data_IF_170762425421
#
_entry.id   IF_170762425421
#
_cell.length_a   1.000
_cell.length_b   1.000
_cell.length_c   1.000
_cell.angle_alpha   90.00
_cell.angle_beta   90.00
_cell.angle_gamma   90.00
#
_symmetry.space_group_name_H-M   'P 1'
#
loop_
_entity.id
_entity.type
_entity.pdbx_description
1 polymer ?
#
# COMPACT_ATOMS: atom_id res chain seq x y z
N UNK A 1 6.03 20.45 -29.65
CA UNK A 1 5.35 20.11 -29.35
C UNK A 1 4.74 18.49 -29.26
N UNK A 2 5.37 17.08 -28.22
CA UNK A 2 4.59 15.96 -28.84
C UNK A 2 3.52 15.50 -28.37
N UNK A 3 2.80 15.79 -30.13
CA UNK A 3 0.98 15.50 -29.66
C UNK A 3 1.39 13.51 -29.39
N UNK A 4 -0.08 13.54 -28.58
CA UNK A 4 -0.82 12.02 -28.77
C UNK A 4 -1.59 12.10 -28.99
N UNK A 5 -1.11 10.41 -30.13
CA UNK A 5 -2.04 10.02 -31.12
C UNK A 5 -2.73 9.63 -30.65
N UNK A 6 -4.15 10.28 -30.34
CA UNK A 6 -5.10 9.54 -28.99
C UNK A 6 -6.39 8.66 -30.13
N UNK A 7 -6.19 7.74 -29.95
CA UNK A 7 -7.18 6.40 -30.65
C UNK A 7 -8.44 6.91 -30.53
N UNK A 8 -9.05 7.22 -31.48
CA UNK A 8 -10.74 7.60 -31.77
C UNK A 8 -11.29 6.14 -32.30
N UNK A 9 -13.01 5.79 -31.89
CA UNK A 9 -13.05 4.97 -32.55
C UNK A 9 -15.03 6.03 -32.53
N UNK A 10 -15.34 5.31 -34.26
CA UNK A 10 -16.83 5.76 -34.47
C UNK A 10 -18.06 5.59 -33.37
N UNK A 11 -18.94 5.88 -32.78
CA UNK A 11 -19.96 5.10 -32.14
C UNK A 11 -21.42 4.69 -32.78
N UNK A 12 -20.83 3.73 -32.60
CA UNK A 12 -21.68 2.47 -33.11
C UNK A 12 -22.75 1.97 -32.56
N UNK A 13 -24.00 2.74 -32.29
CA UNK A 13 -25.23 2.51 -31.62
C UNK A 13 -25.65 1.62 -31.84
N UNK A 14 -25.45 0.47 -32.05
CA UNK A 14 -26.01 -0.99 -32.60
C UNK A 14 -25.72 -2.63 -30.84
N UNK A 15 -25.31 -1.55 -30.06
CA UNK A 15 -24.68 -2.69 -29.07
C UNK A 15 -24.96 -1.68 -27.63
N UNK A 16 -25.55 -2.86 -26.65
CA UNK A 16 -25.53 -1.64 -24.93
C UNK A 16 -24.34 -1.52 -24.74
N UNK A 17 -23.02 -1.46 -25.34
CA UNK A 17 -22.07 -1.28 -25.04
C UNK A 17 -21.02 -1.13 -25.70
N UNK A 18 -20.20 0.25 -25.54
CA UNK A 18 -19.19 0.77 -26.10
C UNK A 18 -17.92 0.26 -26.24
N UNK A 19 -17.24 -0.69 -27.38
CA UNK A 19 -15.50 -0.95 -27.11
C UNK A 19 -14.80 0.78 -27.40
N UNK A 20 -14.49 1.38 -26.30
CA UNK A 20 -13.90 2.93 -25.98
C UNK A 20 -11.82 2.54 -25.90
N UNK A 21 -11.88 2.80 -27.42
CA UNK A 21 -9.75 2.71 -27.61
C UNK A 21 -9.09 3.59 -26.50
N UNK A 22 -7.95 2.82 -25.74
CA UNK A 22 -7.41 3.58 -24.61
C UNK A 22 -6.12 3.80 -25.45
N UNK A 23 -6.28 5.50 -25.15
CA UNK A 23 -4.55 5.46 -25.16
C UNK A 23 -3.92 6.00 -24.21
N UNK A 24 -2.53 5.92 -23.68
CA UNK A 24 -1.73 5.76 -22.46
C UNK A 24 -0.98 6.83 -22.56
N UNK A 25 -0.51 7.50 -21.34
CA UNK A 25 0.30 8.52 -21.17
C UNK A 25 0.86 7.99 -19.83
N UNK A 26 2.22 8.91 -19.76
CA UNK A 26 2.68 9.27 -18.71
C UNK A 26 2.89 10.46 -18.17
N UNK A 27 2.62 11.25 -19.38
CA UNK A 27 2.55 12.74 -19.40
C UNK A 27 1.70 13.50 -18.80
N UNK A 28 1.55 13.91 -17.53
CA UNK A 28 0.98 14.39 -16.95
C UNK A 28 0.42 16.16 -17.57
N UNK A 29 1.29 16.64 -18.18
CA UNK A 29 1.34 17.90 -18.56
C UNK A 29 0.32 17.44 -19.32
N UNK A 30 0.64 16.95 -20.43
CA UNK A 30 -0.27 16.38 -22.04
C UNK A 30 -1.41 15.90 -21.10
N UNK A 31 -1.57 14.71 -20.54
CA UNK A 31 -2.95 14.70 -19.64
C UNK A 31 -4.02 15.74 -19.32
N UNK A 32 -3.26 16.98 -18.38
CA UNK A 32 -4.21 17.68 -18.05
C UNK A 32 -4.21 18.78 -19.50
N UNK A 33 -3.95 18.90 -20.15
CA UNK A 33 -3.91 20.12 -21.67
C UNK A 33 -4.96 19.49 -22.32
N UNK A 34 -5.37 18.20 -21.99
CA UNK A 34 -6.20 17.33 -22.78
C UNK A 34 -7.69 17.58 -22.21
N UNK A 35 -7.92 17.42 -20.68
CA UNK A 35 -8.49 17.37 -20.06
C UNK A 35 -9.01 18.71 -19.81
N UNK A 36 -8.54 19.84 -19.85
CA UNK A 36 -9.03 21.26 -19.57
C UNK A 36 -9.68 21.73 -21.29
N UNK A 37 -9.00 21.41 -22.09
CA UNK A 37 -9.80 21.40 -23.30
C UNK A 37 -11.29 20.67 -23.75
N UNK A 38 -11.28 19.63 -22.65
CA UNK A 38 -12.83 18.59 -22.94
C UNK A 38 -13.69 19.62 -21.88
N UNK A 39 -12.79 19.90 -20.64
CA UNK A 39 -13.62 20.67 -19.09
C UNK A 39 -14.25 21.88 -19.75
N UNK A 40 -14.05 22.52 -20.55
CA UNK A 40 -14.06 23.63 -21.22
C UNK A 40 -15.22 23.65 -22.24
N UNK A 41 -15.64 22.73 -22.13
CA UNK A 41 -16.80 22.17 -23.36
C UNK A 41 -18.14 22.14 -22.60
N UNK A 42 -19.50 22.09 -22.77
CA UNK A 42 -20.62 21.39 -22.25
C UNK A 42 -20.67 19.85 -22.96
N UNK A 43 -20.00 19.25 -21.86
CA UNK A 43 -20.05 17.84 -22.04
C UNK A 43 -21.34 17.55 -20.58
N UNK A 44 -22.21 16.35 -21.29
CA UNK A 44 -22.86 15.95 -20.00
C UNK A 44 -21.94 14.84 -19.30
N UNK A 45 -22.55 14.73 -18.22
CA UNK A 45 -21.34 13.77 -17.30
C UNK A 45 -21.88 12.10 -17.17
N UNK A 46 -21.35 11.22 -18.15
CA UNK A 46 -21.05 9.99 -18.58
C UNK A 46 -21.50 8.96 -17.05
N UNK A 47 -22.57 8.14 -17.55
CA UNK A 47 -23.11 7.41 -16.09
C UNK A 47 -22.26 5.79 -16.70
N UNK A 48 -21.46 5.27 -16.07
CA UNK A 48 -20.87 3.85 -15.47
C UNK A 48 -21.69 3.31 -15.18
N UNK A 49 -21.50 1.74 -15.68
CA UNK A 49 -22.36 0.43 -15.34
C UNK A 49 -21.90 0.37 -14.22
N UNK A 50 -22.54 -1.15 -13.22
CA UNK A 50 -21.31 -1.53 -12.13
C UNK A 50 -19.94 -2.50 -12.48
N UNK A 51 -20.42 -2.44 -13.90
CA UNK A 51 -19.46 -3.61 -14.52
C UNK A 51 -18.34 -2.31 -14.97
N UNK A 52 -18.53 -1.22 -15.04
CA UNK A 52 -17.29 -0.20 -15.37
C UNK A 52 -17.70 0.31 -17.16
N UNK A 53 -18.63 -0.40 -17.67
CA UNK A 53 -18.83 0.08 -19.15
C UNK A 53 -19.70 1.52 -19.02
N UNK A 54 -19.72 2.35 -20.04
CA UNK A 54 -20.47 3.61 -20.41
C UNK A 54 -22.01 3.04 -20.45
N UNK A 55 -23.46 3.51 -19.94
CA UNK A 55 -24.54 3.13 -20.23
C UNK A 55 -25.08 4.21 -21.77
N UNK A 56 -25.14 3.66 -22.07
CA UNK A 56 -25.82 3.67 -23.53
C UNK A 56 -27.57 4.63 -23.46
N UNK A 57 -28.19 3.54 -22.70
CA UNK A 57 -29.54 4.13 -22.23
C UNK A 57 -29.95 5.37 -22.33
N UNK A 58 -28.88 6.07 -21.09
CA UNK A 58 -29.59 7.50 -20.93
C UNK A 58 -28.52 8.61 -21.83
N UNK A 59 -27.49 8.27 -22.65
CA UNK A 59 -26.78 9.22 -23.35
C UNK A 59 -27.33 9.64 -24.25
N UNK A 60 -26.94 11.05 -24.37
CA UNK A 60 -27.55 11.75 -25.15
C UNK A 60 -26.73 13.32 -25.42
N UNK A 61 -26.01 13.45 -26.85
CA UNK A 61 -25.05 14.27 -27.12
C UNK A 61 -24.02 13.79 -26.93
N UNK A 62 -22.97 14.59 -26.33
CA UNK A 62 -21.67 14.64 -25.61
C UNK A 62 -21.20 14.41 -24.87
N UNK A 63 -20.71 13.71 -24.31
CA UNK A 63 -20.30 13.11 -22.49
C UNK A 63 -19.09 12.87 -22.48
N UNK A 64 -18.94 13.42 -21.35
CA UNK A 64 -17.33 13.66 -20.56
C UNK A 64 -17.33 12.58 -19.11
N UNK A 65 -16.76 11.67 -18.92
CA UNK A 65 -16.32 11.16 -17.54
C UNK A 65 -14.70 11.52 -17.18
N UNK A 66 -14.93 11.40 -15.67
CA UNK A 66 -13.13 11.59 -15.19
C UNK A 66 -13.12 10.83 -14.27
N UNK A 67 -12.11 9.84 -13.98
CA UNK A 67 -11.87 9.25 -13.27
C UNK A 67 -10.84 9.24 -12.60
N UNK A 68 -10.67 9.55 -11.33
CA UNK A 68 -9.18 9.58 -10.64
C UNK A 68 -9.00 8.08 -9.27
N UNK A 69 -8.35 7.63 -9.62
CA UNK A 69 -8.31 6.42 -8.61
C UNK A 69 -6.15 6.38 -8.20
N UNK A 70 -6.09 5.78 -7.61
CA UNK A 70 -4.61 5.60 -6.32
C UNK A 70 -3.31 5.58 -7.86
N UNK A 71 -3.84 5.25 -8.82
CA UNK A 71 -2.72 4.46 -10.08
C UNK A 71 -3.09 5.71 -11.25
N UNK A 72 -3.42 6.65 -11.02
CA UNK A 72 -3.30 7.87 -12.24
C UNK A 72 -5.30 8.42 -12.04
N UNK A 73 -5.08 8.80 -13.57
CA UNK A 73 -6.44 8.96 -14.00
C UNK A 73 -6.85 8.39 -15.02
N UNK A 74 -8.05 8.39 -15.39
CA UNK A 74 -8.89 8.23 -16.40
C UNK A 74 -10.37 8.80 -17.34
N UNK A 75 -9.84 9.90 -17.89
CA UNK A 75 -10.49 9.96 -18.93
C UNK A 75 -11.27 9.42 -20.04
N UNK A 76 -12.76 9.47 -20.12
CA UNK A 76 -13.54 9.04 -21.53
C UNK A 76 -14.34 10.23 -21.99
N UNK A 77 -14.17 10.31 -22.86
CA UNK A 77 -14.99 11.33 -23.97
C UNK A 77 -16.04 10.96 -24.88
N UNK A 78 -17.15 11.13 -25.34
CA UNK A 78 -17.63 10.68 -26.11
C UNK A 78 -18.19 12.58 -27.22
N UNK A 79 -17.33 11.88 -28.00
CA UNK A 79 -18.25 13.75 -28.74
C UNK A 79 -18.77 13.56 -30.47
N UNK A 80 -18.64 14.25 -31.27
CA UNK A 80 -19.47 14.34 -32.85
C UNK A 80 -17.89 13.12 -33.50
N UNK A 81 -16.97 13.62 -33.42
CA UNK A 81 -15.49 12.90 -33.85
C UNK A 81 -15.77 11.16 -33.51
N UNK A 82 -16.02 10.42 -32.38
CA UNK A 82 -16.27 9.67 -31.84
C UNK A 82 -16.04 9.60 -29.85
N UNK A 83 -15.60 8.23 -30.10
CA UNK A 83 -14.95 7.87 -28.55
C UNK A 83 -13.68 7.48 -28.30
N UNK A 84 -13.03 8.28 -27.47
CA UNK A 84 -11.97 7.80 -26.99
C UNK A 84 -11.75 7.83 -25.17
N UNK A 85 -11.06 7.03 -24.92
CA UNK A 85 -10.40 6.63 -23.84
C UNK A 85 -8.53 6.76 -23.20
N UNK A 86 -8.78 8.05 -22.53
CA UNK A 86 -7.36 8.95 -22.30
C UNK A 86 -6.92 7.99 -21.01
N UNK A 87 -5.60 7.26 -20.85
CA UNK A 87 -5.66 6.77 -19.29
C UNK A 87 -4.06 7.80 -19.30
N UNK A 88 -3.91 8.51 -18.06
CA UNK A 88 -2.80 8.74 -17.20
C UNK A 88 -2.49 8.06 -16.46
N UNK A 89 -1.48 7.19 -16.02
CA UNK A 89 -0.42 6.58 -15.04
C UNK A 89 0.95 7.06 -14.37
N UNK A 90 0.82 7.58 -13.48
CA UNK A 90 2.12 7.55 -13.01
C UNK A 90 3.36 6.40 -12.95
N UNK A 91 4.95 6.84 -13.90
CA UNK A 91 5.68 6.07 -14.04
C UNK A 91 6.00 5.13 -12.97
N UNK A 92 5.55 6.17 -11.58
CA UNK A 92 6.00 4.78 -10.35
C UNK A 92 5.26 3.25 -10.44
N UNK A 93 4.27 3.00 -11.20
CA UNK A 93 3.73 2.10 -11.51
C UNK A 93 3.91 1.61 -12.65
N UNK A 94 4.89 2.07 -13.64
CA UNK A 94 5.25 1.41 -14.79
C UNK A 94 6.66 0.66 -15.12
N UNK A 95 7.21 0.12 -14.05
CA UNK A 95 8.01 -0.83 -13.87
C UNK A 95 7.56 -1.98 -14.14
N UNK A 96 6.55 -1.96 -15.05
CA UNK A 96 5.97 -3.17 -15.43
C UNK A 96 6.62 -3.17 -16.45
N UNK A 97 8.03 -3.58 -16.74
CA UNK A 97 8.79 -4.53 -17.73
C UNK A 97 8.02 -5.52 -18.32
N UNK A 98 7.84 -5.63 -19.59
CA UNK A 98 6.78 -6.92 -20.33
C UNK A 98 7.35 -8.29 -20.11
N UNK A 99 8.21 -8.34 -19.50
CA UNK A 99 8.75 -9.86 -18.81
C UNK A 99 8.38 -10.05 -17.61
N UNK A 100 7.71 -11.13 -17.40
CA UNK A 100 6.85 -11.49 -16.26
C UNK A 100 6.38 -10.44 -14.60
N UNK A 101 5.09 -10.01 -15.39
CA UNK A 101 4.33 -9.32 -14.19
C UNK A 101 3.56 -10.53 -13.33
N UNK A 102 4.80 -10.20 -12.47
CA UNK A 102 4.22 -10.86 -10.82
C UNK A 102 3.24 -10.15 -10.45
N UNK A 103 2.50 -11.25 -10.92
CA UNK A 103 0.48 -10.74 -10.61
C UNK A 103 0.17 -10.51 -8.77
N UNK A 104 0.69 -8.90 -9.00
CA UNK A 104 0.50 -8.07 -7.94
C UNK A 104 -0.74 -8.93 -6.98
N UNK A 105 -0.19 -9.56 -6.03
CA UNK A 105 -1.43 -10.17 -5.31
C UNK A 105 -2.53 -8.99 -4.74
N UNK A 106 -3.63 -9.32 -4.52
CA UNK A 106 -4.78 -8.16 -4.07
C UNK A 106 -4.84 -8.59 -2.82
N UNK A 107 -5.39 -7.69 -1.72
CA UNK A 107 -6.06 -8.43 -0.20
C UNK A 107 -7.98 -9.03 -0.82
N UNK A 108 -7.87 -9.04 -1.24
CA UNK A 108 -9.24 -9.84 -1.88
C UNK A 108 -8.62 -11.46 -2.53
N UNK A 109 -7.67 -11.47 -3.16
CA UNK A 109 -7.28 -13.06 -3.66
C UNK A 109 -6.34 -13.16 -2.50
N UNK A 110 -5.97 -13.08 -1.18
CA UNK A 110 -5.31 -13.16 -0.26
C UNK A 110 -6.11 -13.75 0.43
N UNK A 111 -7.35 -12.93 1.21
CA UNK A 111 -8.65 -13.14 1.92
C UNK A 111 -9.51 -14.80 0.99
N UNK A 112 -9.69 -14.71 -0.53
CA UNK A 112 -10.44 -15.62 -0.84
C UNK A 112 -9.55 -17.13 -1.06
N UNK A 113 -8.23 -17.13 -0.81
CA UNK A 113 -7.30 -18.41 -0.67
C UNK A 113 -7.57 -18.77 0.39
N UNK A 114 -7.25 -17.71 1.59
CA UNK A 114 -7.14 -17.93 3.46
C UNK A 114 -8.31 -19.03 3.40
N UNK A 115 -10.25 -18.14 2.94
CA UNK A 115 -11.30 -18.68 2.65
C UNK A 115 -11.05 -20.54 1.95
N UNK A 116 -10.64 -20.31 0.68
CA UNK A 116 -10.85 -21.63 0.34
C UNK A 116 -9.90 -22.50 0.77
N UNK A 117 -8.94 -22.52 1.32
CA UNK A 117 -7.94 -23.09 1.70
C UNK A 117 -8.20 -23.63 3.67
N UNK A 118 -9.09 -23.09 4.65
CA UNK A 118 -9.94 -23.56 5.61
C UNK A 118 -11.11 -23.83 5.17
N UNK A 119 -11.78 -23.94 4.17
CA UNK A 119 -12.72 -24.69 3.78
C UNK A 119 -12.24 -26.39 3.48
N UNK A 120 -11.13 -26.66 3.38
CA UNK A 120 -10.73 -27.53 2.63
C UNK A 120 -10.04 -28.57 3.88
N UNK A 121 -9.93 -27.82 5.46
CA UNK A 121 -10.02 -28.87 6.31
C UNK A 121 -11.31 -28.19 6.93
N UNK A 122 -12.13 -28.59 6.42
CA UNK A 122 -14.00 -27.81 6.83
C UNK A 122 -13.88 -26.78 8.19
N UNK A 123 -13.14 -25.75 7.68
CA UNK A 123 -13.37 -24.59 8.57
C UNK A 123 -14.07 -23.49 7.69
N UNK A 124 -15.24 -23.14 7.91
CA UNK A 124 -15.72 -21.61 7.41
C UNK A 124 -15.63 -20.41 7.67
N UNK A 125 -15.02 -19.82 7.46
CA UNK A 125 -14.52 -18.57 7.61
C UNK A 125 -15.81 -17.62 8.14
N UNK A 126 -16.99 -18.02 7.34
CA UNK A 126 -18.11 -17.07 7.48
C UNK A 126 -18.62 -17.26 9.06
N UNK A 127 -18.44 -18.53 9.11
CA UNK A 127 -18.88 -18.53 11.07
C UNK A 127 -18.15 -17.92 12.04
N UNK A 128 -17.49 -17.11 11.51
CA UNK A 128 -16.41 -15.91 12.27
C UNK A 128 -17.14 -14.84 11.95
N UNK A 129 -17.93 -14.29 11.30
CA UNK A 129 -17.89 -12.93 10.98
C UNK A 129 -19.27 -12.72 11.90
N UNK A 130 -18.78 -11.47 12.01
CA UNK A 130 -19.20 -10.36 13.33
C UNK A 130 -20.29 -9.58 12.69
N UNK A 131 -21.36 -9.10 13.28
CA UNK A 131 -22.53 -8.57 12.96
C UNK A 131 -22.46 -7.20 12.99
N UNK A 132 -21.33 -6.66 13.97
CA UNK A 132 -20.83 -5.24 14.83
C UNK A 132 -19.90 -4.62 13.89
N UNK A 133 -19.27 -5.17 13.08
CA UNK A 133 -17.72 -4.85 12.32
C UNK A 133 -17.66 -3.64 12.37
N UNK A 134 -18.43 -2.65 11.56
CA UNK A 134 -18.13 -1.26 11.88
C UNK A 134 -17.94 -0.59 12.89
N UNK A 135 -18.62 -0.93 14.19
CA UNK A 135 -18.25 -0.14 15.48
C UNK A 135 -17.30 -0.96 15.77
N UNK A 136 -16.81 -2.28 15.61
CA UNK A 136 -15.27 -2.56 15.95
C UNK A 136 -14.03 -2.18 15.23
N UNK A 137 -14.46 -1.57 14.08
CA UNK A 137 -13.66 -0.54 13.28
C UNK A 137 -12.87 0.07 13.56
N UNK A 138 -14.24 0.93 14.33
CA UNK A 138 -13.70 2.49 14.65
C UNK A 138 -13.34 2.54 16.19
N UNK A 139 -12.90 1.35 16.95
CA UNK A 139 -12.32 0.86 18.01
C UNK A 139 -10.66 -0.05 17.68
N UNK A 140 -10.62 -0.12 16.60
CA UNK A 140 -9.10 -0.91 15.91
C UNK A 140 -8.08 0.94 16.65
N UNK A 141 -6.89 0.10 17.44
CA UNK A 141 -5.91 0.20 17.48
C UNK A 141 -5.25 0.59 16.33
N UNK A 142 -4.53 1.83 16.71
CA UNK A 142 -3.71 2.21 15.22
C UNK A 142 -2.00 1.28 15.34
N UNK A 143 -1.07 0.84 14.22
CA UNK A 143 0.01 -0.28 14.85
C UNK A 143 0.57 1.51 15.53
N UNK A 144 1.87 0.57 16.38
CA UNK A 144 3.14 1.71 16.67
C UNK A 144 4.14 2.06 15.60
N UNK A 145 3.60 3.39 15.41
CA UNK A 145 4.73 4.02 15.01
C UNK A 145 4.92 5.07 15.31
N UNK A 146 6.00 5.16 16.02
CA UNK A 146 6.46 6.72 16.81
C UNK A 146 7.86 6.38 17.29
N UNK A 147 8.45 7.87 17.65
CA UNK A 147 9.69 7.78 17.84
C UNK A 147 9.23 7.66 19.68
N UNK A 148 10.37 7.08 20.41
CA UNK A 148 10.27 6.77 22.20
C UNK A 148 10.33 8.04 22.22
N UNK A 149 11.24 9.08 21.91
CA UNK A 149 11.15 10.38 22.52
C UNK A 149 10.85 11.78 21.19
N UNK A 150 10.14 12.54 21.13
CA UNK A 150 10.57 13.11 20.05
C UNK A 150 11.68 14.01 19.66
N UNK A 151 12.53 14.30 20.81
CA UNK A 151 13.74 14.84 20.84
C UNK A 151 14.84 14.19 19.92
N UNK A 152 14.16 12.66 19.69
CA UNK A 152 15.29 11.70 18.75
C UNK A 152 15.03 12.16 17.07
N UNK A 153 14.11 13.07 17.15
CA UNK A 153 13.80 13.29 15.72
C UNK A 153 14.96 14.34 15.30
N UNK A 154 15.64 13.84 13.73
CA UNK A 154 17.07 14.84 13.19
C UNK A 154 18.33 14.53 14.25
N UNK A 155 18.27 13.70 14.89
CA UNK A 155 19.35 13.23 15.57
C UNK A 155 20.56 11.92 15.23
N UNK A 156 21.51 11.85 14.59
CA UNK A 156 22.21 10.68 14.34
C UNK A 156 22.22 9.98 15.85
N UNK A 157 22.20 8.47 15.81
CA UNK A 157 22.59 7.69 16.56
C UNK A 157 23.26 6.71 15.92
N UNK A 158 24.52 6.58 16.82
CA UNK A 158 25.45 5.06 16.06
C UNK A 158 25.36 4.05 16.97
N UNK A 159 25.77 3.06 16.85
CA UNK A 159 25.77 1.11 17.79
C UNK A 159 24.10 0.82 17.77
N UNK A 160 23.28 1.35 16.90
CA UNK A 160 22.04 1.26 17.00
C UNK A 160 21.84 -0.39 15.90
N UNK A 161 20.51 -1.16 16.79
CA UNK A 161 20.16 -2.29 16.25
C UNK A 161 18.53 -2.31 16.26
N UNK A 162 18.02 -3.09 15.41
CA UNK A 162 16.73 -3.48 15.12
C UNK A 162 16.54 -5.10 15.39
N UNK A 163 14.97 -4.72 16.15
CA UNK A 163 14.43 -6.10 16.23
C UNK A 163 13.34 -6.08 15.90
N UNK A 164 12.96 -7.42 15.06
CA UNK A 164 11.20 -7.43 14.49
C UNK A 164 10.79 -8.68 14.45
N UNK A 165 9.07 -8.88 14.63
CA UNK A 165 8.56 -9.75 14.64
C UNK A 165 8.32 -10.57 13.57
N UNK A 166 8.67 -11.76 13.19
CA UNK A 166 8.27 -12.88 12.06
C UNK A 166 6.48 -13.38 11.93
N UNK A 167 6.63 -12.22 10.68
CA UNK A 167 5.01 -12.17 10.73
C UNK A 167 3.96 -11.93 11.47
N UNK A 168 3.92 -10.80 12.38
CA UNK A 168 3.62 -10.83 13.64
C UNK A 168 2.09 -10.73 13.55
N UNK A 169 1.57 -10.32 12.57
CA UNK A 169 -0.04 -9.94 11.97
C UNK A 169 -0.74 -11.53 12.51
N UNK A 170 -0.16 -12.45 11.25
CA UNK A 170 -0.60 -13.81 11.02
C UNK A 170 -0.79 -14.60 12.68
N UNK A 171 0.44 -14.34 12.84
CA UNK A 171 0.53 -14.68 14.91
C UNK A 171 -0.38 -14.58 15.52
N UNK A 172 -0.99 -13.24 15.72
CA UNK A 172 -1.87 -13.11 16.08
C UNK A 172 -3.26 -13.55 15.93
N UNK A 173 -3.48 -13.54 14.41
CA UNK A 173 -4.76 -14.49 14.17
C UNK A 173 -4.26 -15.57 14.56
N UNK A 174 -3.49 -16.21 14.60
CA UNK A 174 -3.34 -17.89 14.95
C UNK A 174 -3.50 -18.09 16.22
N UNK A 175 -3.36 -17.09 17.28
CA UNK A 175 -3.50 -17.09 18.62
C UNK A 175 -4.92 -17.02 18.84
N UNK A 176 -5.79 -15.75 18.10
CA UNK A 176 -7.12 -15.09 18.18
C UNK A 176 -7.80 -16.63 17.97
N UNK A 177 -7.43 -17.27 16.75
CA UNK A 177 -8.08 -18.47 16.07
C UNK A 177 -7.11 -19.70 16.17
N UNK A 178 -6.83 -20.62 17.25
CA UNK A 178 -6.19 -21.70 17.03
C UNK A 178 -6.43 -22.75 15.73
N UNK A 179 -7.48 -23.35 15.82
CA UNK A 179 -8.36 -23.89 14.29
C UNK A 179 -7.53 -23.19 12.71
N UNK A 180 -7.31 -21.80 12.73
CA UNK A 180 -6.51 -21.25 11.16
C UNK A 180 -5.06 -21.83 11.55
N UNK A 181 -4.90 -22.42 12.51
CA UNK A 181 -2.97 -22.58 12.56
C UNK A 181 -2.59 -23.11 11.51
N UNK A 182 -3.39 -24.76 11.13
CA UNK A 182 -2.34 -25.47 10.22
C UNK A 182 -2.14 -24.32 8.56
N UNK A 183 -3.03 -23.86 8.61
CA UNK A 183 -3.68 -22.86 7.35
C UNK A 183 -2.23 -21.87 7.26
N UNK A 184 -2.04 -21.08 8.35
CA UNK A 184 -0.92 -19.75 9.30
C UNK A 184 0.36 -20.32 8.86
N UNK A 185 0.53 -21.50 9.44
CA UNK A 185 1.69 -22.39 9.33
C UNK A 185 2.23 -22.84 8.14
N UNK A 186 1.23 -23.69 7.41
CA UNK A 186 1.43 -23.88 5.59
C UNK A 186 2.29 -22.54 5.17
N UNK A 187 1.47 -21.28 5.27
CA UNK A 187 1.64 -19.88 4.72
C UNK A 187 3.07 -19.57 4.86
N UNK A 188 3.04 -19.64 6.46
CA UNK A 188 4.38 -19.40 7.08
C UNK A 188 5.45 -20.17 6.65
N UNK A 189 5.83 -21.35 6.10
CA UNK A 189 7.07 -22.18 6.29
C UNK A 189 7.00 -21.69 4.44
N UNK A 190 5.68 -21.72 3.80
CA UNK A 190 6.45 -21.66 2.36
C UNK A 190 6.89 -19.94 2.42
N UNK A 191 6.52 -18.98 2.65
CA UNK A 191 7.07 -17.07 3.11
C UNK A 191 8.88 -18.01 3.47
N UNK A 192 8.95 -18.55 4.28
CA UNK A 192 10.53 -19.23 4.71
C UNK A 192 11.31 -19.66 3.48
N UNK A 193 10.84 -20.52 3.02
CA UNK A 193 10.85 -21.23 1.66
C UNK A 193 11.06 -19.93 0.96
N UNK A 194 11.20 -19.09 0.95
CA UNK A 194 11.34 -17.84 -0.32
C UNK A 194 10.08 -17.96 -1.41
N UNK A 195 9.46 -18.05 -0.71
CA UNK A 195 7.90 -17.90 -1.40
C UNK A 195 7.57 -16.32 -1.21
N UNK A 196 7.77 -15.67 -2.13
CA UNK A 196 7.44 -14.14 -1.72
C UNK A 196 5.53 -14.06 -1.95
N UNK A 197 4.73 -14.79 -2.95
CA UNK A 197 3.46 -14.60 -3.04
C UNK A 197 2.76 -15.24 -1.25
N UNK A 198 3.23 -16.07 -0.58
CA UNK A 198 3.20 -16.42 0.56
C UNK A 198 2.97 -14.95 1.72
N UNK A 199 4.61 -14.25 1.44
CA UNK A 199 4.34 -13.10 2.09
C UNK A 199 3.59 -12.06 1.89
N UNK A 200 2.95 -11.82 0.58
CA UNK A 200 2.02 -11.06 0.19
C UNK A 200 0.96 -11.66 0.76
N UNK A 201 0.53 -12.65 0.78
CA UNK A 201 -0.34 -13.49 1.30
C UNK A 201 -1.03 -13.27 3.09
N UNK A 202 0.21 -13.43 3.29
CA UNK A 202 0.38 -13.07 5.17
C UNK A 202 -0.28 -11.46 5.65
N UNK A 203 0.80 -10.66 4.83
CA UNK A 203 1.11 -9.40 4.71
C UNK A 203 -0.69 -8.58 4.43
N UNK A 204 -1.26 -8.88 2.96
CA UNK A 204 -2.55 -8.53 3.05
C UNK A 204 -4.09 -9.06 3.78
N UNK A 205 -4.19 -9.59 4.31
CA UNK A 205 -4.95 -10.27 4.89
C UNK A 205 -5.02 -9.68 5.79
N UNK A 206 -4.55 -9.04 6.46
CA UNK A 206 -5.60 -8.24 7.85
C UNK A 206 -5.87 -7.23 7.71
N UNK A 207 -5.14 -6.42 6.39
CA UNK A 207 -6.07 -5.62 5.66
C UNK A 207 -6.73 -5.36 5.53
N UNK A 208 -7.20 -7.08 4.10
CA UNK A 208 -8.72 -7.20 3.93
C UNK A 208 -9.89 -7.56 5.07
N UNK A 209 -9.38 -7.78 6.19
CA UNK A 209 -10.46 -8.46 6.92
C UNK A 209 -10.98 -7.17 7.68
N UNK A 210 -10.32 -6.26 7.75
CA UNK A 210 -11.16 -4.83 8.47
C UNK A 210 -11.24 -4.02 7.52
N UNK A 211 -11.73 -4.23 5.78
CA UNK A 211 -11.80 -3.37 4.90
C UNK A 211 -13.40 -3.61 4.80
N UNK A 212 -14.03 -2.25 4.43
CA UNK A 212 -14.71 -2.35 3.49
C UNK A 212 -15.70 -3.26 2.36
N UNK A 213 -14.40 -3.80 1.97
CA UNK A 213 -14.84 -4.90 1.16
C UNK A 213 -15.14 -6.05 1.49
N UNK A 214 -15.74 -6.67 3.26
CA UNK A 214 -15.98 -7.46 3.53
C UNK A 214 -16.76 -7.33 4.54
N UNK A 215 -17.43 -5.74 4.19
CA UNK A 215 -18.26 -5.13 5.46
C UNK A 215 -17.52 -5.15 7.08
N UNK A 216 -16.23 -5.20 7.37
CA UNK A 216 -16.04 -4.95 8.22
C UNK A 216 -16.46 -6.60 9.08
N UNK A 217 -17.20 -7.96 8.38
CA UNK A 217 -17.10 -8.69 9.19
C UNK A 217 -16.29 -9.64 9.89
N UNK A 218 -14.94 -9.28 9.95
CA UNK A 218 -13.59 -9.96 10.60
C UNK A 218 -12.58 -8.83 11.04
N UNK A 219 -13.43 -7.74 11.34
CA UNK A 219 -12.58 -6.64 12.16
C UNK A 219 -12.15 -7.06 13.55
N UNK A 220 -12.81 -7.75 14.46
CA UNK A 220 -12.32 -8.21 15.25
C UNK A 220 -11.09 -9.26 15.53
N UNK A 221 -11.21 -10.10 14.80
CA UNK A 221 -9.33 -10.67 14.19
C UNK A 221 -8.16 -10.04 13.93
N UNK A 222 -8.74 -8.90 12.94
CA UNK A 222 -7.60 -7.69 12.83
C UNK A 222 -7.67 -7.18 13.93
N UNK A 223 -8.44 -6.36 15.03
CA UNK A 223 -8.37 -5.76 16.08
C UNK A 223 -7.60 -6.48 17.31
N UNK A 224 -7.83 -7.98 17.76
CA UNK A 224 -6.62 -9.01 18.32
C UNK A 224 -5.36 -8.49 17.73
N UNK A 225 -5.10 -8.70 16.28
CA UNK A 225 -3.97 -9.13 15.89
C UNK A 225 -2.92 -7.62 16.26
N UNK A 226 -3.69 -6.64 16.02
CA UNK A 226 -2.75 -5.36 15.91
C UNK A 226 -2.43 -4.88 17.78
N UNK A 227 -4.00 -5.23 18.32
CA UNK A 227 -3.86 -4.95 19.87
C UNK A 227 -2.35 -6.04 20.44
N UNK A 228 -2.60 -7.51 20.29
CA UNK A 228 -1.35 -8.12 20.36
C UNK A 228 0.47 -7.67 19.95
N UNK A 229 0.39 -7.24 18.62
CA UNK A 229 1.53 -6.40 18.50
C UNK A 229 1.92 -5.77 19.05
N UNK A 230 1.03 -4.69 19.50
CA UNK A 230 1.54 -3.21 19.95
C UNK A 230 1.59 -3.41 21.36
N UNK A 231 1.07 -5.07 22.05
CA UNK A 231 1.63 -5.20 23.06
C UNK A 231 3.12 -5.89 23.30
N UNK A 232 3.34 -6.98 22.27
CA UNK A 232 4.45 -7.66 22.50
C UNK A 232 5.59 -6.45 22.16
N UNK A 233 4.95 -5.58 21.58
CA UNK A 233 6.35 -4.14 21.22
C UNK A 233 6.67 -3.68 22.40
N UNK A 234 5.76 -3.33 23.16
CA UNK A 234 5.89 -3.19 25.02
C UNK A 234 6.91 -3.64 25.57
N UNK A 235 6.05 -4.65 25.40
CA UNK A 235 6.83 -6.11 26.49
C UNK A 235 8.16 -5.66 26.01
N UNK A 236 8.64 -6.19 24.41
CA UNK A 236 10.12 -6.13 24.10
C UNK A 236 10.70 -4.58 24.52
N UNK A 237 9.71 -3.54 24.48
CA UNK A 237 10.41 -2.29 24.66
C UNK A 237 10.94 -1.67 26.28
N UNK A 238 9.96 -2.79 27.11
CA UNK A 238 10.47 -2.64 28.77
C UNK A 238 11.40 -3.40 29.05
N UNK A 239 11.43 -5.03 28.34
CA UNK A 239 12.72 -5.69 28.30
C UNK A 239 14.12 -4.57 27.92
N UNK A 240 14.06 -4.47 26.65
CA UNK A 240 15.24 -3.19 26.15
C UNK A 240 15.47 -2.33 27.42
N UNK A 241 14.98 -1.74 27.93
CA UNK A 241 15.10 -0.73 29.07
C UNK A 241 15.66 -1.27 30.24
N UNK A 242 15.00 -2.46 30.79
CA UNK A 242 15.69 -2.55 31.84
C UNK A 242 16.84 -3.76 31.75
N UNK A 243 17.31 -3.82 29.91
CA UNK A 243 18.40 -4.14 30.08
C UNK A 243 19.47 -3.19 29.38
N UNK A 244 19.59 -2.06 30.14
CA UNK A 244 20.26 -0.67 30.04
C UNK A 244 20.45 -0.73 28.84
N UNK A 245 19.46 -0.41 27.45
CA UNK A 245 19.28 -0.09 26.10
C UNK A 245 18.18 0.90 25.90
N UNK A 246 18.96 1.67 25.01
CA UNK A 246 17.83 3.11 24.65
C UNK A 246 16.79 2.90 23.54
N UNK A 247 15.47 2.60 23.83
CA UNK A 247 14.60 2.77 22.69
C UNK A 247 14.71 3.89 21.80
N UNK A 248 14.60 3.82 20.49
CA UNK A 248 14.82 5.02 19.67
C UNK A 248 13.11 5.15 19.11
N UNK A 249 12.92 3.99 18.56
CA UNK A 249 11.71 4.19 17.47
C UNK A 249 10.84 2.54 17.42
N UNK A 250 9.52 3.08 17.75
CA UNK A 250 8.83 1.75 16.65
C UNK A 250 8.34 2.08 15.62
N UNK A 251 8.50 0.96 14.58
CA UNK A 251 8.01 0.78 13.25
C UNK A 251 7.31 -0.52 13.45
N UNK A 252 5.97 -0.23 13.42
CA UNK A 252 4.65 -1.41 13.39
C UNK A 252 4.74 -2.59 13.54
N UNK A 253 6.13 -3.55 13.61
CA UNK A 253 6.32 -4.73 14.12
C UNK A 253 7.51 -5.03 14.66
N UNK A 254 8.55 -4.29 14.48
CA UNK A 254 9.62 -3.80 15.16
C UNK A 254 9.99 -2.93 15.91
N UNK A 255 11.27 -2.54 16.65
CA UNK A 255 11.74 -1.53 17.27
C UNK A 255 13.55 -1.07 17.23
N UNK A 256 13.38 -0.33 16.76
CA UNK A 256 15.01 0.35 16.94
C UNK A 256 15.38 0.71 18.10
N UNK A 257 16.64 0.41 18.48
CA UNK A 257 17.34 1.01 19.54
C UNK A 257 19.24 0.89 19.86
N UNK A 258 19.29 1.61 20.71
CA UNK A 258 20.89 1.88 20.78
C UNK A 258 21.27 1.12 22.41
N UNK A 259 22.56 0.43 22.15
CA UNK A 259 23.10 -0.14 23.14
C UNK A 259 23.80 -1.70 22.62
N UNK A 260 23.65 -2.64 23.01
CA UNK A 260 24.21 -3.82 23.08
C UNK A 260 22.95 -4.61 22.01
N UNK A 261 23.13 -5.24 21.06
CA UNK A 261 22.22 -6.31 20.70
C UNK A 261 21.88 -7.47 21.47
N UNK A 262 20.75 -7.74 20.89
CA UNK A 262 19.81 -8.53 21.79
C UNK A 262 20.52 -10.33 21.30
N UNK A 263 19.99 -10.89 22.12
CA UNK A 263 19.99 -12.74 21.93
C UNK A 263 18.64 -13.06 20.77
N UNK A 264 18.14 -12.64 20.77
CA UNK A 264 16.97 -13.09 19.68
C UNK A 264 17.56 -13.22 18.03
N UNK A 265 17.14 -14.31 18.02
CA UNK A 265 17.22 -15.28 16.49
C UNK A 265 16.58 -16.15 16.38
N UNK A 266 14.84 -15.96 16.80
CA UNK A 266 14.28 -17.06 16.21
C UNK A 266 13.31 -16.77 14.87
N UNK A 267 13.17 -17.97 14.61
CA UNK A 267 12.50 -18.31 13.19
C UNK A 267 10.77 -18.66 13.34
N UNK A 268 10.63 -18.57 14.47
CA UNK A 268 9.05 -18.67 14.49
C UNK A 268 8.63 -17.64 14.39
N UNK A 269 7.14 -17.95 14.01
CA UNK A 269 6.08 -17.12 13.58
C UNK A 269 5.67 -16.57 14.99
N UNK A 270 5.40 -14.93 14.88
CA UNK A 270 5.66 -13.84 15.48
C UNK A 270 6.46 -13.76 17.48
N UNK A 271 7.65 -14.10 16.53
CA UNK A 271 8.74 -14.35 17.71
C UNK A 271 9.82 -12.97 17.35
N UNK A 272 10.56 -12.54 18.40
CA UNK A 272 11.65 -11.65 17.77
C UNK A 272 12.96 -12.55 17.78
N UNK A 273 13.31 -11.62 16.27
CA UNK A 273 14.72 -11.49 15.60
C UNK A 273 15.50 -10.65 15.64
N UNK A 274 16.59 -10.11 15.93
CA UNK A 274 17.62 -8.96 15.66
C UNK A 274 17.67 -9.44 14.01
N UNK A 275 17.57 -8.04 12.93
CA UNK A 275 17.92 -8.32 11.61
C UNK A 275 18.81 -7.48 11.30
N UNK A 276 19.00 -6.09 11.65
CA UNK A 276 20.22 -4.98 11.86
C UNK A 276 20.85 -4.76 13.09
N UNK A 277 22.08 -4.66 12.77
CA UNK A 277 23.23 -4.73 13.83
C UNK A 277 24.14 -3.31 13.16
N UNK A 278 24.80 -2.90 14.47
CA UNK A 278 25.83 -1.73 14.15
C UNK A 278 25.20 -0.61 13.14
N UNK A 279 24.22 0.14 13.30
CA UNK A 279 24.00 0.89 11.97
C UNK A 279 24.11 2.19 13.08
N UNK A 280 24.38 2.94 11.87
CA UNK A 280 23.75 4.72 11.93
C UNK A 280 22.85 5.06 11.45
N UNK A 281 22.19 5.64 12.08
CA UNK A 281 20.41 6.06 11.79
C UNK A 281 20.08 7.30 12.60
N UNK A 282 19.15 8.11 11.53
CA UNK A 282 18.91 9.13 11.72
C UNK A 282 17.34 9.17 11.17
N UNK A 283 16.48 9.78 12.32
CA UNK A 283 15.12 9.62 11.94
C UNK A 283 14.61 11.26 11.54
N UNK A 284 14.01 11.27 10.66
CA UNK A 284 13.14 12.32 9.99
C UNK A 284 11.95 12.17 10.79
N UNK A 285 11.11 10.98 10.97
CA UNK A 285 10.05 10.66 11.48
C UNK A 285 10.64 9.21 11.97
N UNK A 286 9.02 8.54 12.68
CA UNK A 286 8.50 6.93 12.93
C UNK A 286 8.71 6.29 11.77
N UNK A 287 8.00 6.83 10.78
CA UNK A 287 7.69 6.03 9.64
C UNK A 287 8.93 6.84 8.15
N UNK A 288 9.62 7.86 8.33
CA UNK A 288 11.08 8.39 7.56
C UNK A 288 12.27 8.62 8.31
N UNK A 289 13.17 7.26 8.03
CA UNK A 289 14.37 7.66 8.41
C UNK A 289 15.64 6.48 7.23
N UNK A 290 16.74 7.10 7.45
CA UNK A 290 17.91 6.60 6.67
C UNK A 290 18.72 5.93 7.61
N UNK A 291 19.53 5.05 7.53
CA UNK A 291 20.61 4.20 8.08
C UNK A 291 21.33 3.55 7.20
N UNK A 292 22.93 4.01 8.04
CA UNK A 292 24.23 2.66 7.21
C UNK A 292 23.89 1.39 7.83
N UNK A 293 24.33 0.15 7.04
CA UNK A 293 24.78 -0.48 7.93
C UNK A 293 25.86 -1.38 7.29
N UNK A 294 26.79 -1.93 7.51
CA UNK A 294 27.97 -2.32 6.76
C UNK A 294 28.57 -1.44 5.44
N UNK A 295 28.66 -0.37 6.03
CA UNK A 295 28.80 1.06 4.52
C UNK A 295 28.09 0.99 3.53
N UNK A 296 26.84 0.44 3.74
CA UNK A 296 25.69 0.63 2.90
C UNK A 296 24.63 1.22 3.38
N UNK A 297 24.02 2.30 2.42
CA UNK A 297 23.00 3.24 2.71
C UNK A 297 21.73 2.85 2.44
N UNK A 298 20.58 2.99 3.32
CA UNK A 298 19.12 2.48 3.88
C UNK A 298 18.62 3.33 3.73
N UNK A 299 17.86 4.43 2.53
CA UNK A 299 16.47 5.37 2.74
C UNK A 299 15.45 4.18 3.07
N UNK A 300 14.68 5.08 3.92
CA UNK A 300 13.32 3.92 4.38
C UNK A 300 12.23 5.25 4.43
N UNK A 301 10.97 5.78 3.33
CA UNK A 301 10.09 6.35 3.64
C UNK A 301 8.86 5.69 3.26
N UNK A 302 7.91 5.86 4.06
CA UNK A 302 6.70 5.27 4.62
C UNK A 302 5.52 6.25 4.31
N UNK A 303 3.83 6.01 3.72
CA UNK A 303 3.39 7.49 3.33
C UNK A 303 2.88 7.38 2.34
N UNK A 304 2.79 9.10 2.42
CA UNK A 304 2.26 9.76 0.99
C UNK A 304 3.60 10.11 -0.16
N UNK A 305 4.57 10.46 0.83
CA UNK A 305 5.78 10.05 -0.01
C UNK A 305 6.41 9.07 -0.14
N UNK A 306 6.83 8.81 -1.21
CA UNK A 306 8.06 7.31 -1.49
C UNK A 306 9.10 7.56 -2.05
N UNK A 307 10.37 6.87 -1.95
CA UNK A 307 11.36 7.45 -2.66
C UNK A 307 11.59 7.06 -4.20
N UNK A 308 11.81 7.42 -5.36
CA UNK A 308 11.93 7.34 -6.53
C UNK A 308 12.63 6.21 -6.67
N UNK A 309 11.71 5.07 -7.14
CA UNK A 309 12.79 3.53 -7.43
C UNK A 309 13.14 3.38 -8.34
N UNK A 310 13.02 3.99 -9.71
CA UNK A 310 13.74 4.48 -10.65
C UNK A 310 14.93 5.03 -10.57
N UNK A 311 15.53 5.72 -9.76
CA UNK A 311 17.09 5.97 -9.03
C UNK A 311 17.35 4.55 -8.50
N UNK A 312 18.59 4.27 -9.19
CA UNK A 312 19.38 2.99 -8.44
C UNK A 312 20.35 3.49 -7.18
N UNK A 313 19.88 2.43 -6.31
CA UNK A 313 19.86 2.16 -4.84
C UNK A 313 21.43 3.01 -4.64
N UNK A 314 22.68 2.70 -5.05
CA UNK A 314 24.05 2.85 -5.38
C UNK A 314 23.89 4.79 -5.56
N UNK A 315 23.02 5.51 -6.38
CA UNK A 315 22.67 6.57 -6.26
C UNK A 315 22.46 7.50 -5.34
N UNK A 316 21.62 6.35 -4.14
CA UNK A 316 21.37 7.19 -2.94
C UNK A 316 22.46 7.64 -1.74
N UNK A 317 22.11 8.64 -0.81
CA UNK A 317 23.57 8.99 -0.04
C UNK A 317 22.57 9.85 0.91
N UNK A 318 23.14 9.72 2.15
CA UNK A 318 23.01 10.25 3.44
C UNK A 318 22.46 11.82 3.29
N UNK A 319 21.45 11.95 3.70
CA UNK A 319 20.89 13.04 3.55
C UNK A 319 19.68 13.27 2.42
N UNK A 320 20.18 12.39 1.57
CA UNK A 320 19.00 12.60 0.81
C UNK A 320 17.20 12.50 0.72
N UNK A 321 16.70 11.68 2.43
CA UNK A 321 15.49 11.87 3.04
C UNK A 321 15.09 12.75 3.06
N UNK A 322 15.88 14.11 3.32
CA UNK A 322 15.52 15.36 3.89
C UNK A 322 15.72 16.20 2.77
N UNK A 323 16.25 16.44 1.54
CA UNK A 323 15.85 17.19 0.33
C UNK A 323 14.37 16.90 -0.26
N UNK A 324 13.62 18.04 -0.44
CA UNK A 324 12.58 18.49 -0.93
C UNK A 324 12.68 17.97 -2.12
N UNK A 325 13.44 17.83 -2.73
CA UNK A 325 13.62 18.01 -4.53
C UNK A 325 14.25 16.22 -4.82
N UNK A 326 14.06 15.83 -6.35
CA UNK A 326 13.98 14.97 -7.16
C UNK A 326 13.92 13.50 -6.73
N UNK A 327 14.30 13.64 -5.09
CA UNK A 327 14.47 12.09 -5.27
C UNK A 327 13.23 11.33 -3.95
N UNK A 328 12.10 12.49 -4.03
CA UNK A 328 11.27 12.13 -3.29
C UNK A 328 9.55 12.50 -4.28
N UNK A 329 8.89 11.28 -4.03
CA UNK A 329 7.83 11.02 -5.46
C UNK A 329 6.56 11.79 -3.77
N UNK A 330 5.75 12.37 -3.72
CA UNK A 330 4.32 12.96 -3.88
C UNK A 330 3.09 11.91 -4.31
N UNK A 331 2.41 10.98 -3.59
CA UNK A 331 1.69 10.33 -3.52
C UNK A 331 0.17 11.47 -3.41
N UNK A 332 -0.32 11.61 -4.30
CA UNK A 332 -1.84 12.54 -4.61
C UNK A 332 -3.05 11.43 -4.32
N UNK A 333 -3.23 12.09 -3.13
CA UNK A 333 -4.81 11.57 -2.44
C UNK A 333 -5.85 12.31 -3.02
N UNK A 334 -6.60 11.82 -4.05
CA UNK A 334 -7.74 12.63 -4.65
C UNK A 334 -8.45 12.44 -4.07
N UNK A 335 -9.54 13.27 -3.89
CA UNK A 335 -10.99 12.95 -3.18
C UNK A 335 -11.98 13.36 -3.78
N UNK A 336 -13.33 12.35 -3.94
CA UNK A 336 -14.28 13.12 -4.96
C UNK A 336 -15.03 13.88 -4.66
N UNK A 337 -14.86 14.61 -3.49
CA UNK A 337 -16.30 15.52 -3.06
C UNK A 337 -16.04 17.09 -3.37
N UNK A 338 -14.73 17.02 -3.82
CA UNK A 338 -13.81 18.96 -4.08
C UNK A 338 -14.19 18.85 -5.57
N UNK A 339 -14.91 18.28 -6.41
CA UNK A 339 -15.04 18.07 -8.31
C UNK A 339 -13.46 17.87 -8.61
N UNK A 340 -13.40 18.22 -9.99
CA UNK A 340 -11.96 17.76 -10.75
C UNK A 340 -10.72 18.92 -9.96
N UNK A 341 -9.85 17.77 -9.76
CA UNK A 341 -9.11 18.27 -9.09
C UNK A 341 -7.67 18.14 -9.86
N UNK A 342 -7.17 19.10 -10.14
CA UNK A 342 -5.42 18.84 -10.97
C UNK A 342 -4.53 17.32 -10.93
N UNK A 343 -4.16 17.04 -11.73
CA UNK A 343 -3.44 15.82 -11.13
C UNK A 343 -1.98 16.94 -11.59
N UNK A 344 -1.07 17.10 -10.83
CA UNK A 344 0.03 17.22 -10.78
C UNK A 344 0.92 16.43 -10.88
N UNK A 345 1.90 16.76 -11.56
CA UNK A 345 3.59 15.75 -11.09
C UNK A 345 4.00 16.97 -10.20
N UNK A 346 4.58 16.11 -9.09
CA UNK A 346 5.26 16.84 -8.06
C UNK A 346 6.58 16.33 -8.38
N UNK A 347 7.22 16.41 -9.41
CA UNK A 347 8.73 16.52 -9.30
C UNK A 347 9.50 17.92 -9.10
N UNK A 348 9.37 18.25 -7.93
CA UNK A 348 9.58 19.57 -7.47
C UNK A 348 10.99 18.87 -6.13
#
# INVERSE_FOLDING_TARGET
>A
MNSIDIKRSPITLKINYILIPVTRTDNVKLFNEVLEEYKSRNYNKLIRTKSGGISLKHFRGLGIDLRLNRWGAELIVIDKEGCFRLQFRNKIFEDDSIDEVEKKITGKQSLNKFYKELKSININLEDYAISNGEEVKQTIEKPLIKLDRPSYKDVTFTNVHHVDMNSSYPAGVKEYHPEFGPIIDKWYNLKQQGNKEYKAYLNLMIGTMQSSYVGYKYADIAAYAIKRNNQKLKDMADWLKSNNRIVLAYNTDGIWFQGEPCPFNSKELGEFKQDHTNCTIRFKSAGAYEYIEDGKYYPVIRGKTKLDESISRDKWHWGDIYQEDATLIKKYTVTWDQGVQEIYDSNI
#
